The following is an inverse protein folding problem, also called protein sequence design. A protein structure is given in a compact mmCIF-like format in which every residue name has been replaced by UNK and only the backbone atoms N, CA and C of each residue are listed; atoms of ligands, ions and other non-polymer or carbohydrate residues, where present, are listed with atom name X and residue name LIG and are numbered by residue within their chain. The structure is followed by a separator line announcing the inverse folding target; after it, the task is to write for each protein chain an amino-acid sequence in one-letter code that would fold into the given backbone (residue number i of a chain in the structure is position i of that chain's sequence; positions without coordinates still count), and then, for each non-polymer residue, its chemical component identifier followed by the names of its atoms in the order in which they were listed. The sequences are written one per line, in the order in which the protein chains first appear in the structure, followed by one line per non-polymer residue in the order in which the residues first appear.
data_IF_156378544616
#
_entry.id   IF_156378544616
#
_cell.length_a   1.000
_cell.length_b   1.000
_cell.length_c   1.000
_cell.angle_alpha   90.00
_cell.angle_beta   90.00
_cell.angle_gamma   90.00
#
_symmetry.space_group_name_H-M   'P 1'
#
loop_
_entity.id
_entity.type
_entity.pdbx_description
1 polymer ?
#
# COMPACT_ATOMS: atom_id res chain seq x y z
N UNK A 1 10.83 -10.89 -4.58
CA UNK A 1 10.25 -10.89 -5.26
C UNK A 1 9.14 -11.38 -5.83
N UNK A 2 9.21 -12.89 -5.93
CA UNK A 2 7.63 -13.35 -6.24
C UNK A 2 6.64 -13.10 -5.18
N UNK A 3 7.07 -12.78 -4.29
CA UNK A 3 5.85 -12.98 -3.31
C UNK A 3 5.16 -11.48 -3.30
N UNK A 4 6.49 -10.06 -3.52
CA UNK A 4 6.20 -8.98 -4.02
C UNK A 4 4.55 -8.93 -5.04
N UNK A 5 5.14 -10.00 -5.75
CA UNK A 5 4.04 -9.52 -7.29
C UNK A 5 2.81 -10.20 -6.78
N UNK A 6 2.86 -11.52 -6.16
CA UNK A 6 1.67 -11.99 -5.93
C UNK A 6 0.57 -11.08 -5.26
N UNK A 7 1.68 -10.21 -3.77
CA UNK A 7 0.45 -9.47 -3.59
C UNK A 7 0.00 -7.98 -3.88
N UNK A 8 1.03 -7.57 -5.16
CA UNK A 8 0.59 -6.38 -6.01
C UNK A 8 -0.71 -6.77 -7.09
N UNK A 9 -0.23 -8.68 -7.46
CA UNK A 9 -1.80 -8.88 -8.45
C UNK A 9 -2.87 -8.62 -7.81
N UNK A 10 -2.90 -9.28 -6.15
CA UNK A 10 -3.83 -8.97 -5.53
C UNK A 10 -4.72 -7.89 -5.53
N UNK A 11 -3.49 -6.69 -4.64
CA UNK A 11 -3.88 -5.56 -4.93
C UNK A 11 -4.50 -4.62 -5.85
N UNK A 12 -3.81 -4.80 -6.94
CA UNK A 12 -4.65 -4.92 -8.49
C UNK A 12 -6.12 -5.08 -8.60
N UNK A 13 -6.20 -6.00 -8.01
CA UNK A 13 -7.98 -6.27 -8.40
C UNK A 13 -8.82 -5.68 -7.11
N UNK A 14 -8.36 -5.33 -6.52
CA UNK A 14 -9.08 -4.75 -4.98
C UNK A 14 -9.52 -2.96 -5.34
N UNK A 15 -11.02 -2.44 -5.52
CA UNK A 15 -11.17 -1.74 -5.88
C UNK A 15 -12.37 -1.57 -5.15
N UNK A 16 -12.42 -0.56 -4.00
CA UNK A 16 -13.31 -0.68 -3.02
C UNK A 16 -13.55 0.37 -2.00
N UNK A 17 -14.26 1.19 -1.40
CA UNK A 17 -14.29 2.45 -0.46
C UNK A 17 -13.41 1.90 0.84
N UNK A 18 -13.60 0.91 1.42
CA UNK A 18 -12.69 0.60 2.62
C UNK A 18 -11.37 -0.48 2.74
N UNK A 19 -10.67 -0.55 1.43
CA UNK A 19 -9.94 -0.88 0.85
C UNK A 19 -9.10 0.12 0.15
N UNK A 20 -7.76 0.08 0.86
CA UNK A 20 -6.64 1.44 0.36
C UNK A 20 -6.72 0.92 -1.39
N UNK A 21 -6.35 2.28 -2.14
CA UNK A 21 -6.71 2.23 -3.01
C UNK A 21 -5.15 2.17 -3.49
N UNK A 22 -4.64 0.59 -4.91
CA UNK A 22 -3.36 1.01 -5.69
C UNK A 22 -3.37 0.99 -6.44
N UNK A 23 -2.07 2.11 -6.47
CA UNK A 23 -1.73 2.55 -7.96
C UNK A 23 -0.92 1.57 -9.07
N UNK A 24 -0.09 0.94 -8.35
CA UNK A 24 0.80 0.48 -9.46
C UNK A 24 2.11 0.09 -8.63
N UNK A 25 3.13 -0.01 -9.49
CA UNK A 25 4.26 -0.72 -9.01
C UNK A 25 5.76 0.19 -9.38
N UNK A 26 6.48 0.66 -8.63
CA UNK A 26 7.74 1.13 -10.00
C UNK A 26 9.28 0.21 -9.42
N UNK A 27 9.01 0.30 -10.27
CA UNK A 27 10.10 -1.21 -11.20
C UNK A 27 11.47 -0.90 -10.54
N UNK A 28 12.39 0.90 -10.49
CA UNK A 28 13.33 0.95 -10.82
C UNK A 28 13.00 3.08 -9.80
N UNK A 29 13.04 2.00 -8.64
CA UNK A 29 13.16 3.27 -7.97
C UNK A 29 14.09 4.27 -7.51
N UNK A 30 14.36 5.34 -6.95
CA UNK A 30 15.25 5.91 -6.30
C UNK A 30 16.45 4.64 -5.70
N UNK A 31 17.67 4.37 -6.34
CA UNK A 31 18.63 3.61 -5.75
C UNK A 31 18.33 1.85 -6.70
N UNK A 32 17.49 1.58 -7.39
CA UNK A 32 17.45 0.57 -8.00
C UNK A 32 15.73 0.06 -7.07
N UNK A 33 15.35 0.32 -6.65
CA UNK A 33 14.27 0.11 -5.78
C UNK A 33 12.96 -0.15 -6.30
N UNK A 34 12.06 -1.45 -5.56
CA UNK A 34 11.10 -1.90 -6.16
C UNK A 34 9.95 -1.48 -5.32
N UNK A 35 8.71 -1.34 -5.50
CA UNK A 35 8.13 0.11 -4.36
C UNK A 35 6.55 -0.32 -4.91
N UNK A 36 5.64 -0.24 -4.35
CA UNK A 36 4.33 -0.01 -4.55
C UNK A 36 3.95 1.11 -4.40
N UNK A 37 2.77 1.78 -5.04
CA UNK A 37 2.31 3.32 -5.02
C UNK A 37 0.56 2.85 -4.65
N UNK A 38 0.05 3.40 -3.71
CA UNK A 38 -0.67 3.45 -2.87
C UNK A 38 -1.52 4.80 -2.52
N UNK A 39 -2.69 5.27 -1.90
CA UNK A 39 -3.26 6.49 -1.55
C UNK A 39 -2.82 6.62 -0.42
N UNK A 40 -2.42 7.75 0.33
CA UNK A 40 -2.19 8.26 1.07
C UNK A 40 -2.58 8.33 2.42
N UNK A 41 -2.64 7.59 3.18
CA UNK A 41 -4.08 7.49 4.65
C UNK A 41 -2.87 8.40 6.01
N UNK A 42 -3.54 9.85 5.40
CA UNK A 42 -3.03 11.40 6.42
C UNK A 42 -3.44 10.52 8.65
N UNK A 43 -3.89 10.06 8.42
CA UNK A 43 -4.37 9.10 9.86
C UNK A 43 -3.41 8.28 10.41
N UNK A 44 -2.56 7.66 9.56
CA UNK A 44 -1.94 6.33 9.32
C UNK A 44 -2.50 5.52 9.66
N UNK A 45 -2.24 4.12 10.65
CA UNK A 45 -2.96 3.00 10.73
C UNK A 45 -4.17 3.31 11.82
N UNK A 46 -4.59 2.44 11.81
CA UNK A 46 -6.02 2.31 12.87
C UNK A 46 -5.67 2.22 13.91
N UNK A 47 -4.45 1.41 14.30
CA UNK A 47 -3.56 1.00 15.84
C UNK A 47 -2.89 2.52 16.25
N UNK A 48 -2.32 3.36 15.12
CA UNK A 48 -2.20 4.54 15.82
C UNK A 48 -3.13 5.31 16.21
N UNK A 49 -4.32 5.78 15.74
CA UNK A 49 -5.63 6.57 15.50
C UNK A 49 -6.09 5.67 17.52
N UNK A 50 -6.26 4.50 17.78
CA UNK A 50 -6.76 4.22 18.90
C UNK A 50 -5.98 3.88 19.77
N UNK A 51 -4.51 4.53 19.88
CA UNK A 51 -3.07 4.04 20.85
C UNK A 51 -3.35 5.91 21.43
N UNK A 52 -3.60 6.82 20.18
CA UNK A 52 -3.79 8.03 20.70
C UNK A 52 -5.25 8.84 21.74
N UNK A 53 -5.99 7.83 20.94
CA UNK A 53 -7.58 8.06 21.92
C UNK A 53 -7.50 7.16 23.17
N UNK A 54 -6.32 6.62 24.01
CA UNK A 54 -6.02 6.03 25.20
C UNK A 54 -5.73 6.83 26.02
#
# INVERSE_FOLDING_TARGET
IRDFWKEATILSKLQHPNVVTFYGIVKDGPGGTFATVTEYMAHGSLKDVLQQKG
#
